data_IF_638806349469
#
_entry.id   IF_638806349469
#
_cell.length_a   1.000
_cell.length_b   1.000
_cell.length_c   1.000
_cell.angle_alpha   90.00
_cell.angle_beta   90.00
_cell.angle_gamma   90.00
#
_symmetry.space_group_name_H-M   'P 1'
#
loop_
_entity.id
_entity.type
_entity.pdbx_description
1 polymer ?
#
# COMPACT_ATOMS: atom_id res chain seq x y z
N UNK A 1 -38.13 44.56 0.76
CA UNK A 1 -37.45 43.80 0.16
C UNK A 1 -36.22 42.71 0.48
N UNK A 2 -36.75 42.54 2.37
CA UNK A 2 -35.99 41.45 2.55
C UNK A 2 -36.82 40.19 2.77
N UNK A 3 -37.71 40.48 2.66
CA UNK A 3 -38.52 38.94 2.90
C UNK A 3 -38.23 37.72 1.72
N UNK A 4 -37.85 38.30 0.73
CA UNK A 4 -37.32 36.83 0.00
C UNK A 4 -35.98 35.76 0.05
N UNK A 5 -35.36 36.31 1.33
CA UNK A 5 -34.26 35.54 1.18
C UNK A 5 -34.64 34.24 2.34
N UNK A 6 -35.62 34.39 3.45
CA UNK A 6 -36.00 33.35 4.49
C UNK A 6 -36.32 32.03 4.01
N UNK A 7 -36.56 31.55 2.19
CA UNK A 7 -36.99 29.65 1.83
C UNK A 7 -35.76 29.64 1.58
N UNK A 8 -34.69 30.55 0.63
CA UNK A 8 -33.78 29.95 0.45
C UNK A 8 -32.88 28.93 0.99
N UNK A 9 -32.66 29.35 2.86
CA UNK A 9 -32.07 28.41 3.62
C UNK A 9 -32.53 26.84 3.72
N UNK A 10 -33.74 26.62 3.63
CA UNK A 10 -33.69 25.17 3.57
C UNK A 10 -33.66 24.76 2.75
N UNK A 11 -33.92 25.46 1.54
CA UNK A 11 -33.52 24.57 0.10
C UNK A 11 -32.08 24.12 -0.19
N UNK A 12 -31.14 25.31 0.54
CA UNK A 12 -29.83 25.28 0.61
C UNK A 12 -29.50 24.03 1.51
N UNK A 13 -29.88 23.88 2.41
CA UNK A 13 -29.98 22.66 3.47
C UNK A 13 -30.19 21.00 3.03
N UNK A 14 -30.97 20.94 2.33
CA UNK A 14 -31.48 19.82 1.69
C UNK A 14 -30.60 19.74 0.99
N UNK A 15 -29.92 20.50 -0.39
CA UNK A 15 -29.35 20.23 -0.75
C UNK A 15 -27.84 19.73 -0.79
N UNK A 16 -27.66 20.57 0.45
CA UNK A 16 -26.00 20.02 1.20
C UNK A 16 -26.09 18.81 1.74
N UNK A 17 -27.20 18.26 2.84
CA UNK A 17 -27.55 17.09 3.24
C UNK A 17 -27.92 15.65 2.43
N UNK A 18 -28.40 16.15 0.96
CA UNK A 18 -28.72 15.70 0.02
C UNK A 18 -27.77 14.00 -0.12
N UNK A 19 -26.63 14.20 -0.48
CA UNK A 19 -25.37 13.39 -0.51
C UNK A 19 -24.73 12.67 0.52
N UNK A 20 -25.33 12.94 1.58
CA UNK A 20 -24.82 12.66 3.04
C UNK A 20 -25.83 11.70 3.12
N UNK A 21 -27.26 12.00 2.81
CA UNK A 21 -28.30 10.75 2.81
C UNK A 21 -28.27 9.76 1.81
N UNK A 22 -27.52 10.29 0.86
CA UNK A 22 -27.52 8.96 -0.52
C UNK A 22 -26.28 8.48 -0.12
N UNK A 23 -25.41 8.49 0.40
CA UNK A 23 -24.55 7.53 0.53
C UNK A 23 -24.31 5.75 0.75
N UNK A 24 -25.15 6.48 1.74
CA UNK A 24 -25.41 4.36 2.23
C UNK A 24 -26.19 3.72 1.38
N UNK A 25 -27.24 4.53 -0.07
CA UNK A 25 -27.74 3.70 -0.97
C UNK A 25 -27.01 3.63 -2.12
N UNK A 26 -25.40 3.89 -2.13
CA UNK A 26 -24.92 3.52 -2.77
C UNK A 26 -24.48 2.05 -2.73
N UNK A 27 -24.90 1.42 -3.96
CA UNK A 27 -25.00 -0.69 -3.70
C UNK A 27 -23.93 -0.69 -3.53
N UNK A 28 -23.68 -1.95 -1.94
CA UNK A 28 -21.94 -2.00 -2.51
C UNK A 28 -21.70 -3.05 -3.01
N UNK A 29 -20.67 -3.18 -4.38
CA UNK A 29 -20.88 -4.02 -4.77
C UNK A 29 -19.98 -5.03 -4.13
N UNK A 30 -20.19 -6.61 -4.24
CA UNK A 30 -19.89 -7.88 -3.32
C UNK A 30 -18.16 -7.61 -3.76
N UNK A 31 -17.55 -7.45 -3.22
CA UNK A 31 -15.89 -7.72 -3.01
C UNK A 31 -15.51 -8.95 -3.22
N UNK A 32 -14.40 -8.98 -4.00
CA UNK A 32 -14.06 -10.57 -4.74
C UNK A 32 -13.59 -11.92 -3.50
N UNK A 33 -13.65 -11.33 -2.32
CA UNK A 33 -13.44 -11.61 -1.24
C UNK A 33 -15.22 -11.95 -0.19
N UNK A 34 -16.30 -11.73 -1.37
CA UNK A 34 -16.93 -11.77 0.10
C UNK A 34 -17.83 -13.17 -0.46
N UNK A 35 -18.64 -13.23 0.79
CA UNK A 35 -19.43 -14.84 0.26
C UNK A 35 -20.20 -14.76 -0.97
N UNK A 36 -20.83 -13.69 -1.22
CA UNK A 36 -21.48 -13.30 -2.46
C UNK A 36 -20.86 -14.13 -3.75
N UNK A 37 -19.68 -13.10 -3.74
CA UNK A 37 -18.58 -13.70 -4.79
C UNK A 37 -18.44 -15.39 -4.92
N UNK A 38 -18.36 -16.09 -4.04
CA UNK A 38 -18.21 -17.29 -3.93
C UNK A 38 -19.59 -18.41 -4.53
N UNK A 39 -20.29 -17.61 -4.10
CA UNK A 39 -21.70 -18.73 -4.49
C UNK A 39 -21.80 -18.73 -5.61
N UNK A 40 -21.70 -17.29 -6.40
CA UNK A 40 -22.04 -17.17 -8.34
C UNK A 40 -20.22 -18.05 -8.57
N UNK A 41 -19.80 -18.54 -8.23
CA UNK A 41 -18.77 -19.02 -8.79
C UNK A 41 -19.07 -20.61 -9.73
N UNK A 42 -19.11 -20.82 -11.15
CA UNK A 42 -19.41 -22.31 -11.56
C UNK A 42 -18.58 -23.12 -11.02
N UNK A 43 -19.50 -24.31 -11.16
CA UNK A 43 -19.19 -25.49 -10.58
C UNK A 43 -17.89 -26.24 -10.96
N UNK A 44 -16.61 -26.22 -10.13
CA UNK A 44 -15.74 -26.36 -11.22
C UNK A 44 -14.98 -27.53 -12.23
N UNK A 45 -14.76 -27.56 -13.00
CA UNK A 45 -14.77 -28.42 -14.18
C UNK A 45 -13.85 -29.34 -13.64
N UNK A 46 -13.80 -30.82 -13.61
CA UNK A 46 -12.92 -31.53 -13.46
C UNK A 46 -12.03 -31.83 -14.62
N UNK A 47 -10.73 -31.06 -14.41
CA UNK A 47 -9.75 -31.17 -15.42
C UNK A 47 -9.15 -32.72 -15.61
N UNK A 48 -8.93 -32.94 -16.75
CA UNK A 48 -7.82 -34.53 -16.84
C UNK A 48 -6.86 -34.40 -15.93
N UNK A 49 -5.87 -34.89 -15.64
CA UNK A 49 -4.96 -34.92 -14.63
C UNK A 49 -3.59 -34.24 -15.60
N UNK A 50 -2.89 -33.02 -15.02
CA UNK A 50 -2.64 -32.22 -15.88
C UNK A 50 -1.35 -32.71 -15.54
N UNK A 51 -0.10 -32.59 -16.52
CA UNK A 51 0.89 -32.92 -16.34
C UNK A 51 2.05 -32.00 -15.09
N UNK A 52 1.15 -31.01 -14.66
CA UNK A 52 1.44 -29.81 -13.92
C UNK A 52 1.28 -30.87 -12.29
N UNK A 53 0.97 -31.84 -12.07
CA UNK A 53 0.59 -32.63 -11.41
C UNK A 53 1.57 -33.40 -10.70
N UNK A 54 2.19 -34.10 -11.96
CA UNK A 54 3.34 -35.24 -11.57
C UNK A 54 4.55 -34.65 -11.09
N UNK A 55 4.39 -35.69 -9.54
CA UNK A 55 6.08 -35.10 -9.14
C UNK A 55 6.81 -34.98 -9.49
N UNK A 56 7.65 -33.56 -9.21
CA UNK A 56 8.79 -33.59 -9.85
C UNK A 56 9.95 -34.21 -9.31
N UNK A 57 10.59 -34.78 -10.13
CA UNK A 57 11.63 -35.92 -9.75
C UNK A 57 13.23 -35.43 -9.79
N UNK A 58 13.34 -33.68 -10.18
CA UNK A 58 14.75 -33.40 -10.04
C UNK A 58 14.44 -32.74 -8.07
N UNK A 59 15.94 -33.35 -7.52
CA UNK A 59 16.04 -33.13 -6.17
C UNK A 59 16.56 -31.37 -6.36
N UNK A 60 15.70 -30.75 -5.37
CA UNK A 60 15.37 -29.24 -4.97
C UNK A 60 17.32 -29.24 -4.85
N UNK A 61 17.53 -27.80 -5.56
CA UNK A 61 19.09 -27.95 -5.64
C UNK A 61 19.03 -27.03 -3.79
N UNK A 62 20.44 -27.09 -3.84
CA UNK A 62 20.51 -26.74 -2.09
C UNK A 62 20.36 -25.38 -1.59
N UNK A 63 20.66 -24.13 -2.49
CA UNK A 63 19.81 -23.21 -2.43
C UNK A 63 18.31 -23.47 -2.11
N UNK A 64 17.81 -24.15 -2.32
CA UNK A 64 16.19 -24.16 -2.42
C UNK A 64 16.07 -24.60 -0.81
N UNK A 65 16.61 -25.90 -0.70
CA UNK A 65 16.49 -26.82 0.34
C UNK A 65 16.93 -25.44 1.88
N UNK A 66 17.86 -24.64 1.71
CA UNK A 66 18.51 -23.36 2.62
C UNK A 66 17.08 -22.46 2.93
N UNK A 67 16.12 -22.55 1.76
CA UNK A 67 15.56 -21.60 1.97
C UNK A 67 14.34 -21.64 2.86
N UNK A 68 14.05 -23.04 2.71
CA UNK A 68 12.46 -24.05 3.09
C UNK A 68 13.04 -24.15 4.75
N UNK A 69 14.08 -24.15 5.10
CA UNK A 69 14.62 -24.35 6.46
C UNK A 69 13.85 -23.83 7.38
N UNK A 70 12.92 -24.11 8.35
CA UNK A 70 12.54 -23.62 9.32
C UNK A 70 13.17 -22.50 10.25
N UNK A 71 13.42 -21.54 10.22
CA UNK A 71 13.96 -20.44 11.47
C UNK A 71 13.93 -20.65 12.66
N UNK A 72 15.22 -21.08 13.12
CA UNK A 72 15.50 -21.72 14.81
C UNK A 72 15.01 -20.20 14.99
N UNK A 73 14.38 -19.57 16.45
CA UNK A 73 13.58 -18.65 16.81
C UNK A 73 14.83 -18.09 17.57
N UNK A 74 15.88 -18.38 17.63
CA UNK A 74 16.68 -17.72 18.36
C UNK A 74 17.20 -16.78 17.85
N UNK A 75 17.48 -16.47 16.49
CA UNK A 75 18.15 -15.51 15.34
C UNK A 75 17.43 -14.23 15.26
N UNK A 76 18.01 -13.24 16.04
CA UNK A 76 17.27 -11.67 15.82
C UNK A 76 17.65 -11.67 14.42
N UNK A 77 16.31 -11.78 13.65
CA UNK A 77 16.00 -10.61 12.57
C UNK A 77 17.19 -10.81 11.39
N UNK A 78 17.68 -11.62 10.65
CA UNK A 78 18.66 -12.77 9.86
C UNK A 78 17.84 -12.16 8.86
N UNK A 79 18.43 -10.46 8.52
CA UNK A 79 18.38 -10.24 6.58
C UNK A 79 18.96 -11.46 6.17
N UNK A 80 18.61 -11.82 5.35
CA UNK A 80 19.58 -13.34 4.59
C UNK A 80 20.34 -12.45 3.64
N UNK A 81 21.35 -13.24 3.51
CA UNK A 81 22.76 -12.31 3.36
C UNK A 81 22.81 -11.93 1.73
N UNK A 82 21.43 -12.34 0.59
CA UNK A 82 21.64 -11.77 -0.33
C UNK A 82 20.01 -10.83 -0.64
N UNK A 83 20.21 -10.42 0.61
CA UNK A 83 18.92 -9.47 1.18
C UNK A 83 19.70 -8.11 1.50
N UNK A 84 20.94 -8.10 2.31
CA UNK A 84 21.70 -7.57 2.66
C UNK A 84 22.67 -6.89 2.20
N UNK A 85 22.64 -6.52 0.51
CA UNK A 85 23.01 -5.79 -0.29
C UNK A 85 22.55 -5.07 -1.11
N UNK A 86 21.08 -5.02 -0.99
CA UNK A 86 19.82 -3.95 -1.71
C UNK A 86 19.17 -2.80 -1.46
N UNK A 87 19.98 -1.88 -1.17
CA UNK A 87 18.66 -0.85 -0.43
C UNK A 87 17.38 -0.85 -0.80
N UNK A 88 16.97 -1.31 0.02
CA UNK A 88 15.52 -1.22 0.19
C UNK A 88 14.96 -0.40 -0.99
N UNK A 89 14.32 -0.20 -2.27
CA UNK A 89 13.60 0.33 -2.63
C UNK A 89 12.84 1.89 -1.61
N UNK A 90 13.07 3.03 -1.58
CA UNK A 90 12.05 3.93 -0.73
C UNK A 90 10.68 3.64 -0.99
N UNK A 91 9.60 3.63 -0.54
CA UNK A 91 8.21 4.04 -0.72
C UNK A 91 7.95 5.21 -0.82
N UNK A 92 7.10 5.43 -2.06
CA UNK A 92 6.45 6.90 -1.81
C UNK A 92 5.95 7.23 -0.60
N UNK A 93 4.98 6.22 0.54
CA UNK A 93 5.45 6.73 1.60
C UNK A 93 6.77 7.23 2.33
N UNK A 94 7.98 6.51 2.60
CA UNK A 94 9.02 7.10 2.83
C UNK A 94 9.51 8.16 2.38
N UNK A 95 9.11 8.62 1.21
CA UNK A 95 9.24 10.03 0.85
C UNK A 95 8.59 10.99 1.15
N UNK A 96 7.26 11.11 0.83
CA UNK A 96 5.90 11.84 1.79
C UNK A 96 6.72 11.86 3.40
N UNK A 97 7.41 10.81 3.94
CA UNK A 97 7.57 11.47 5.32
C UNK A 97 8.98 12.35 5.24
N UNK A 98 9.52 12.55 4.57
CA UNK A 98 11.11 12.73 4.26
C UNK A 98 10.71 14.22 4.06
N UNK A 99 9.55 14.47 3.10
CA UNK A 99 9.52 15.64 2.68
C UNK A 99 9.06 16.57 3.95
N UNK A 100 8.19 15.51 4.76
CA UNK A 100 7.49 16.33 6.07
C UNK A 100 8.32 16.83 6.93
N UNK A 101 9.25 15.87 7.10
CA UNK A 101 10.19 15.80 7.81
C UNK A 101 11.25 17.56 7.88
N UNK A 102 11.72 17.47 6.23
CA UNK A 102 12.44 18.22 5.87
C UNK A 102 11.64 19.94 5.71
N UNK A 103 10.63 19.89 5.55
CA UNK A 103 9.24 21.24 5.74
C UNK A 103 9.36 21.32 7.16
N UNK A 104 9.08 20.39 8.32
CA UNK A 104 9.35 20.71 9.48
C UNK A 104 10.98 21.27 10.26
N UNK A 105 11.68 21.08 9.39
CA UNK A 105 12.80 21.81 9.52
C UNK A 105 13.56 22.80 9.21
N UNK A 106 13.04 23.40 7.94
CA UNK A 106 12.56 24.62 7.42
C UNK A 106 11.74 25.07 8.30
N UNK A 107 10.76 25.02 8.38
CA UNK A 107 10.01 25.91 9.57
C UNK A 107 10.18 26.24 10.71
N UNK A 108 11.37 25.38 11.61
CA UNK A 108 12.25 25.73 12.44
C UNK A 108 13.51 26.42 11.91
N UNK A 109 13.61 27.03 10.86
CA UNK A 109 15.25 27.54 10.79
C UNK A 109 16.28 26.79 10.56
N UNK A 110 15.98 25.50 10.40
CA UNK A 110 16.93 24.51 10.39
C UNK A 110 17.64 24.34 8.80
N UNK A 111 18.55 23.98 8.80
CA UNK A 111 18.87 23.61 7.39
C UNK A 111 18.83 21.80 7.33
N UNK A 112 17.73 21.41 6.81
CA UNK A 112 18.36 19.75 6.49
C UNK A 112 18.33 19.53 5.52
N UNK A 113 19.10 18.69 5.60
CA UNK A 113 20.51 17.78 4.34
C UNK A 113 19.19 16.85 3.73
N UNK A 114 18.59 17.49 3.04
CA UNK A 114 17.26 16.76 2.17
C UNK A 114 18.11 16.40 1.05
N UNK A 115 18.24 15.31 0.72
CA UNK A 115 18.40 14.64 -0.85
C UNK A 115 17.49 13.35 -1.23
N UNK A 116 17.52 14.18 -2.63
CA UNK A 116 16.83 13.17 -3.42
C UNK A 116 17.61 12.38 -4.53
N UNK A 117 17.18 11.85 -5.53
CA UNK A 117 18.20 11.49 -6.94
C UNK A 117 17.84 12.87 -7.89
N UNK A 118 18.82 13.24 -7.70
CA UNK A 118 18.61 14.81 -8.56
C UNK A 118 18.69 16.07 -8.14
N UNK A 119 19.21 16.00 -6.80
CA UNK A 119 19.12 16.94 -5.82
C UNK A 119 20.35 18.02 -5.97
N UNK A 120 20.60 18.65 -6.24
CA UNK A 120 22.10 19.86 -6.06
C UNK A 120 22.81 19.57 -4.90
N UNK A 121 23.63 19.21 -5.07
CA UNK A 121 25.22 18.93 -4.17
C UNK A 121 24.58 20.20 -2.89
N UNK A 122 24.37 20.39 -1.92
CA UNK A 122 24.98 21.11 -1.07
C UNK A 122 26.37 21.36 -0.63
N UNK A 123 26.74 22.74 -0.34
CA UNK A 123 27.39 23.53 -0.83
C UNK A 123 28.04 23.83 0.53
N UNK A 124 28.30 22.86 1.67
CA UNK A 124 28.16 22.77 2.55
C UNK A 124 28.92 21.43 3.59
N UNK A 125 29.20 20.58 2.61
CA UNK A 125 29.86 19.15 2.80
C UNK A 125 31.22 19.10 2.62
N UNK A 126 32.20 20.10 3.25
CA UNK A 126 33.59 19.90 3.14
C UNK A 126 34.16 19.44 4.86
N UNK A 127 34.59 18.50 4.68
CA UNK A 127 35.15 18.00 5.94
C UNK A 127 35.58 16.64 5.73
#
# INVERSE_FOLDING_TARGET
>A
MRDLIAPLYPLLWLLWAAPLLLLPLRTRKPGRHSAEHFTARPTPVQLSPSIWLKPWNTPPAPHVIERSAPFEDDLPNVVRPYVAGFPRPRTEQDWQRERRRAAAFAAAGMDYPYSYPGAPAHAGAAV
#
